data_IF_883394931708
#
_entry.id   IF_883394931708
#
_cell.length_a   1.000
_cell.length_b   1.000
_cell.length_c   1.000
_cell.angle_alpha   90.00
_cell.angle_beta   90.00
_cell.angle_gamma   90.00
#
_symmetry.space_group_name_H-M   'P 1'
#
loop_
_entity.id
_entity.type
_entity.pdbx_description
1 polymer ?
#
# COMPACT_ATOMS: atom_id res chain seq x y z
N UNK A 1 16.38 19.39 -9.16
CA UNK A 1 16.00 17.86 -9.14
C UNK A 1 15.88 17.39 -8.03
N UNK A 2 15.81 16.08 -7.40
CA UNK A 2 15.21 15.34 -6.74
C UNK A 2 16.35 14.12 -6.71
N UNK A 3 16.97 13.58 -5.73
CA UNK A 3 17.48 11.83 -5.10
C UNK A 3 16.83 11.51 -4.55
N UNK A 4 15.98 10.72 -4.30
CA UNK A 4 15.36 9.57 -3.26
C UNK A 4 16.17 8.48 -2.91
N UNK A 5 16.34 8.43 -1.59
CA UNK A 5 17.26 6.86 -0.88
C UNK A 5 15.97 6.18 -0.41
N UNK A 6 15.89 5.08 -1.48
CA UNK A 6 15.22 4.35 -0.15
C UNK A 6 15.87 3.15 0.38
N UNK A 7 15.11 2.71 1.30
CA UNK A 7 15.53 1.94 2.50
C UNK A 7 17.07 2.24 3.31
N UNK A 8 17.09 3.36 3.18
CA UNK A 8 18.21 3.95 3.90
C UNK A 8 18.69 3.48 4.53
N UNK A 9 17.98 2.62 5.53
CA UNK A 9 18.90 2.00 6.69
C UNK A 9 19.86 0.85 6.59
N UNK A 10 20.00 0.71 5.08
CA UNK A 10 20.84 -0.17 4.48
C UNK A 10 22.40 0.39 4.09
N UNK A 11 22.19 1.80 4.08
CA UNK A 11 23.44 2.61 3.57
C UNK A 11 24.34 2.21 4.60
N UNK A 12 25.79 2.02 4.21
CA UNK A 12 26.71 1.75 4.93
C UNK A 12 27.85 3.03 5.25
N UNK A 13 28.52 3.19 6.20
CA UNK A 13 28.95 4.20 6.86
C UNK A 13 30.14 5.19 5.82
N UNK A 14 30.58 4.17 4.78
CA UNK A 14 30.96 5.03 4.11
C UNK A 14 30.21 5.77 2.82
N UNK A 15 29.25 4.94 2.54
CA UNK A 15 28.15 5.93 1.86
C UNK A 15 27.83 7.20 2.50
N UNK A 16 27.65 7.17 3.38
CA UNK A 16 26.86 8.34 4.52
C UNK A 16 27.87 9.12 4.30
N UNK A 17 28.89 9.04 5.01
CA UNK A 17 30.17 9.50 4.88
C UNK A 17 30.38 10.83 3.25
N UNK A 18 30.20 9.44 2.08
CA UNK A 18 30.43 10.38 0.98
C UNK A 18 29.25 11.56 1.01
N UNK A 19 28.07 10.92 0.81
CA UNK A 19 27.20 11.40 0.83
C UNK A 19 26.88 12.75 1.56
N UNK A 20 27.16 13.21 3.03
CA UNK A 20 27.55 13.72 3.57
C UNK A 20 28.75 15.19 3.01
N UNK A 21 29.77 14.34 2.91
CA UNK A 21 30.46 15.54 2.09
C UNK A 21 30.16 16.15 0.68
N UNK A 22 29.45 15.42 0.14
CA UNK A 22 29.08 16.05 -1.54
C UNK A 22 27.80 16.84 -0.87
N UNK A 23 26.90 17.25 -0.11
CA UNK A 23 25.67 18.04 0.46
C UNK A 23 26.74 19.04 1.32
N UNK A 24 28.11 19.24 1.28
CA UNK A 24 28.43 19.95 1.90
C UNK A 24 28.79 21.36 0.59
N UNK A 25 29.16 21.00 -0.76
CA UNK A 25 29.23 21.31 -1.95
C UNK A 25 28.07 22.54 -1.74
N UNK A 26 27.85 23.04 -3.08
CA UNK A 26 26.30 23.25 -4.03
C UNK A 26 26.21 22.57 -5.07
N UNK A 27 24.65 21.90 -4.13
CA UNK A 27 24.20 20.91 -4.65
C UNK A 27 23.57 21.08 -6.16
N UNK A 28 23.31 22.51 -6.36
CA UNK A 28 22.04 23.14 -7.40
C UNK A 28 21.18 22.57 -7.19
N UNK A 29 20.55 22.76 -6.05
CA UNK A 29 19.17 22.92 -5.92
C UNK A 29 18.73 21.41 -5.50
N UNK A 30 19.63 20.32 -5.38
CA UNK A 30 19.04 19.04 -5.33
C UNK A 30 18.54 18.76 -4.06
N UNK A 31 16.94 18.51 -4.31
CA UNK A 31 16.07 17.86 -3.01
C UNK A 31 17.29 16.40 -2.39
N UNK A 32 17.31 16.45 -1.15
CA UNK A 32 17.65 14.74 -1.37
C UNK A 32 16.47 14.23 0.01
N UNK A 33 16.08 13.24 -0.05
CA UNK A 33 15.23 12.80 0.42
C UNK A 33 15.98 10.87 0.69
N UNK A 34 15.62 10.70 2.55
CA UNK A 34 16.02 9.80 2.34
C UNK A 34 14.72 9.11 3.16
N UNK A 35 14.51 7.63 2.32
CA UNK A 35 12.98 6.66 3.14
C UNK A 35 13.56 5.76 3.82
N UNK A 36 12.82 5.50 5.24
CA UNK A 36 13.19 4.59 6.15
C UNK A 36 12.20 4.24 6.76
N UNK A 37 12.51 3.12 7.67
CA UNK A 37 11.23 3.31 8.85
C UNK A 37 12.34 4.66 10.15
N UNK A 38 11.55 4.98 11.43
CA UNK A 38 12.18 5.80 12.09
C UNK A 38 13.10 4.77 12.68
N UNK A 39 13.19 4.04 13.30
CA UNK A 39 14.46 3.31 14.05
C UNK A 39 15.36 3.48 13.06
N UNK A 40 15.52 3.31 11.84
CA UNK A 40 16.43 2.98 10.79
C UNK A 40 16.88 4.35 10.59
N UNK A 41 16.47 5.34 10.28
CA UNK A 41 16.55 6.98 9.91
C UNK A 41 17.37 7.64 11.44
N UNK A 42 16.41 7.08 12.79
CA UNK A 42 17.32 7.47 13.71
C UNK A 42 18.81 7.08 13.94
N UNK A 43 18.94 5.45 14.01
CA UNK A 43 20.11 5.13 13.83
C UNK A 43 21.38 5.38 13.07
N UNK A 44 20.84 6.55 11.75
CA UNK A 44 22.34 6.79 10.80
C UNK A 44 22.57 8.16 11.67
N UNK A 45 21.17 9.13 11.94
CA UNK A 45 21.50 10.34 12.40
C UNK A 45 22.33 10.29 13.75
N UNK A 46 22.09 9.70 14.76
CA UNK A 46 22.74 9.23 16.05
C UNK A 46 24.02 9.15 15.71
N UNK A 47 24.37 8.38 14.48
CA UNK A 47 26.01 7.75 13.87
C UNK A 47 27.05 8.98 13.36
N UNK A 48 26.10 10.10 12.92
CA UNK A 48 26.58 11.13 12.37
C UNK A 48 25.74 12.27 12.30
N UNK A 49 25.95 13.27 13.47
CA UNK A 49 25.15 14.38 13.58
C UNK A 49 25.15 15.48 12.67
N UNK A 50 26.20 15.49 12.02
CA UNK A 50 26.32 16.59 11.09
C UNK A 50 26.07 16.14 9.68
N UNK A 51 25.72 14.94 9.17
CA UNK A 51 24.74 14.45 8.28
C UNK A 51 23.03 14.58 8.78
N UNK A 52 22.91 14.29 10.13
CA UNK A 52 21.54 14.75 10.50
C UNK A 52 21.06 15.99 10.26
N UNK A 53 22.23 16.65 11.16
CA UNK A 53 22.12 18.39 10.50
C UNK A 53 21.69 19.18 9.32
N UNK A 54 21.47 18.20 8.53
CA UNK A 54 21.31 18.39 6.99
C UNK A 54 19.83 18.52 6.44
N UNK A 55 19.11 17.52 7.30
CA UNK A 55 17.85 17.24 7.07
C UNK A 55 16.89 18.35 7.97
N UNK A 56 16.13 19.10 7.15
CA UNK A 56 14.98 20.25 8.24
C UNK A 56 13.47 19.75 8.09
N UNK A 57 13.37 18.74 7.56
CA UNK A 57 12.01 18.37 7.58
C UNK A 57 12.20 16.78 7.24
N UNK A 58 10.90 16.46 8.45
CA UNK A 58 10.58 14.98 8.68
C UNK A 58 9.01 15.02 8.15
N UNK A 59 8.94 14.27 7.31
CA UNK A 59 7.88 13.28 6.79
C UNK A 59 7.41 12.16 7.57
N UNK A 60 6.29 12.17 7.95
CA UNK A 60 5.94 10.53 8.72
C UNK A 60 4.38 10.35 7.88
N UNK A 61 4.65 9.11 7.26
CA UNK A 61 3.41 8.26 6.97
C UNK A 61 3.52 7.61 7.85
N UNK A 62 2.12 7.32 8.15
CA UNK A 62 1.28 6.29 9.15
C UNK A 62 0.85 5.07 8.51
N UNK A 63 0.87 4.42 9.39
CA UNK A 63 0.47 3.02 8.59
C UNK A 63 -1.09 3.49 8.18
N UNK A 64 -2.02 2.38 7.48
CA UNK A 64 -3.24 2.44 7.38
C UNK A 64 -3.69 1.72 7.80
N UNK A 65 -5.20 3.03 8.86
CA UNK A 65 -6.26 2.07 9.36
C UNK A 65 -7.01 1.24 8.42
N UNK A 66 -7.63 0.25 8.95
CA UNK A 66 -8.86 -0.83 8.10
C UNK A 66 -9.42 0.02 7.57
N UNK A 67 -10.14 0.71 7.86
CA UNK A 67 -11.38 1.82 6.83
C UNK A 67 -10.17 2.46 5.88
N UNK A 68 -9.45 2.72 5.81
CA UNK A 68 -8.54 3.27 4.87
C UNK A 68 -8.53 2.43 3.54
N UNK A 69 -7.58 1.29 4.51
CA UNK A 69 -7.39 -0.02 3.41
C UNK A 69 -9.08 -0.08 2.44
N UNK A 70 -9.98 -0.22 3.48
CA UNK A 70 -11.38 -0.53 3.07
C UNK A 70 -11.29 0.13 1.49
N UNK A 71 -11.27 1.65 1.68
CA UNK A 71 -11.56 2.90 1.08
C UNK A 71 -10.87 2.82 -0.02
N UNK A 72 -9.55 2.30 0.36
CA UNK A 72 -8.65 2.06 -1.16
C UNK A 72 -9.11 0.95 -1.90
N UNK A 73 -9.97 -0.30 -1.15
CA UNK A 73 -10.43 -1.70 -2.19
C UNK A 73 -11.19 -0.98 -2.89
N UNK A 74 -12.26 -0.23 -2.32
CA UNK A 74 -13.70 0.03 -3.01
C UNK A 74 -12.94 1.03 -4.32
N UNK A 75 -11.99 1.70 -4.18
CA UNK A 75 -11.56 2.92 -5.25
C UNK A 75 -10.97 1.61 -6.56
N UNK A 76 -9.97 0.47 -5.73
CA UNK A 76 -9.32 0.28 -6.71
C UNK A 76 -10.30 -0.81 -7.91
N UNK A 77 -10.94 -1.80 -6.79
CA UNK A 77 -11.99 -2.32 -7.72
C UNK A 77 -13.04 -1.67 -8.55
N UNK A 78 -13.40 -1.19 -8.06
CA UNK A 78 -14.28 0.45 -9.16
C UNK A 78 -13.57 0.45 -10.36
N UNK A 79 -11.97 1.15 -10.28
CA UNK A 79 -10.97 1.14 -11.71
C UNK A 79 -11.05 -0.37 -12.80
N UNK A 80 -11.60 -1.64 -11.83
CA UNK A 80 -11.60 -2.57 -12.30
C UNK A 80 -12.50 -3.30 -12.88
N UNK A 81 -13.33 -2.32 -12.60
CA UNK A 81 -14.82 -3.02 -13.46
C UNK A 81 -15.76 -3.76 -12.25
N UNK A 82 -15.34 -3.51 -11.22
CA UNK A 82 -16.21 -4.35 -10.16
C UNK A 82 -16.73 -3.31 -8.89
N UNK A 83 -17.65 -3.70 -7.80
CA UNK A 83 -17.51 -3.30 -6.88
C UNK A 83 -18.09 -4.31 -5.91
N UNK A 84 -17.99 -3.33 -4.44
CA UNK A 84 -17.99 -4.27 -3.24
C UNK A 84 -19.84 -4.23 -2.62
N UNK A 85 -20.20 -5.51 -2.77
CA UNK A 85 -21.44 -5.34 -1.68
C UNK A 85 -21.05 -5.26 -0.26
N UNK A 86 -22.72 -5.13 0.19
CA UNK A 86 -22.08 -4.86 1.77
C UNK A 86 -21.39 -6.33 2.51
N UNK A 87 -21.47 -7.30 2.36
CA UNK A 87 -21.48 -8.27 2.88
C UNK A 87 -19.42 -8.87 2.24
N UNK A 88 -19.09 -8.60 0.73
CA UNK A 88 -18.29 -8.44 1.01
C UNK A 88 -17.03 -7.42 1.53
N UNK A 89 -17.88 -6.14 1.76
CA UNK A 89 -16.77 -5.11 2.43
C UNK A 89 -16.94 -5.72 3.94
N UNK A 90 -17.68 -6.63 4.47
CA UNK A 90 -17.75 -6.87 6.04
C UNK A 90 -16.48 -7.96 6.11
N UNK A 91 -16.70 -9.25 4.99
CA UNK A 91 -15.51 -9.86 4.74
C UNK A 91 -13.82 -9.03 4.52
N UNK A 92 -14.42 -8.19 3.99
CA UNK A 92 -12.86 -7.33 3.36
C UNK A 92 -12.06 -6.64 4.76
N UNK A 93 -13.22 -6.53 5.43
CA UNK A 93 -12.42 -5.91 6.92
C UNK A 93 -11.95 -6.56 7.94
N UNK A 94 -13.00 -7.84 8.20
CA UNK A 94 -12.29 -8.89 8.88
C UNK A 94 -10.96 -9.50 8.30
N UNK A 95 -11.03 -9.92 6.84
CA UNK A 95 -9.88 -10.15 6.63
C UNK A 95 -8.35 -9.40 6.92
N UNK A 96 -8.59 -8.20 6.80
CA UNK A 96 -7.61 -7.15 6.81
C UNK A 96 -7.20 -6.99 8.45
N UNK A 97 -8.37 -6.71 9.29
CA UNK A 97 -8.53 -6.82 10.73
C UNK A 97 -7.90 -8.01 11.14
N UNK A 98 -8.00 -9.34 10.95
CA UNK A 98 -7.36 -10.75 11.41
C UNK A 98 -6.02 -10.25 10.71
N UNK A 99 -5.49 -9.92 9.57
CA UNK A 99 -3.98 -9.60 9.66
C UNK A 99 -2.97 -8.94 10.45
N UNK A 100 -3.74 -8.09 10.70
CA UNK A 100 -3.70 -6.31 11.39
C UNK A 100 -3.04 -7.00 12.99
N UNK A 101 -1.59 -6.99 13.35
CA UNK A 101 -1.54 -7.10 14.47
C UNK A 101 -0.44 -5.83 14.82
N UNK A 102 -0.12 -6.15 16.44
CA UNK A 102 0.89 -4.73 16.81
C UNK A 102 2.16 -4.92 15.79
N UNK A 103 2.50 -6.05 15.49
CA UNK A 103 3.65 -6.46 14.76
C UNK A 103 3.69 -6.15 13.38
N UNK A 104 2.51 -6.74 12.61
CA UNK A 104 2.48 -6.46 11.15
C UNK A 104 1.48 -5.88 10.78
N UNK A 105 1.61 -4.85 9.67
CA UNK A 105 0.72 -3.89 9.59
C UNK A 105 0.47 -4.08 8.04
N UNK A 106 -0.93 -4.23 7.55
CA UNK A 106 -1.41 -4.95 6.07
C UNK A 106 -1.30 -3.44 5.50
N UNK A 107 -0.52 -4.13 4.09
CA UNK A 107 -0.52 -3.53 3.26
C UNK A 107 -1.33 -3.05 1.87
N UNK A 108 -0.96 -1.96 1.17
CA UNK A 108 -2.04 -1.87 0.13
C UNK A 108 -1.69 -2.76 -0.73
N UNK A 109 -0.41 -3.50 -0.92
CA UNK A 109 0.25 -4.76 -1.89
C UNK A 109 -1.12 -5.70 -1.03
N UNK A 110 -0.91 -6.11 0.10
CA UNK A 110 -1.72 -7.53 0.12
C UNK A 110 -3.03 -7.51 0.18
N UNK A 111 -3.77 -6.08 0.63
CA UNK A 111 -5.26 -6.09 -0.22
C UNK A 111 -5.48 -5.73 -1.62
N UNK A 112 -4.57 -5.47 -2.36
CA UNK A 112 -4.67 -5.83 -3.84
C UNK A 112 -4.54 -7.57 -4.00
N UNK A 113 -3.40 -8.05 -3.59
CA UNK A 113 -3.46 -9.52 -3.72
C UNK A 113 -4.88 -10.44 -3.34
N UNK A 114 -5.13 -9.61 -1.84
CA UNK A 114 -6.52 -10.08 -1.83
C UNK A 114 -7.61 -10.03 -3.05
N UNK A 115 -8.14 -8.85 -3.18
CA UNK A 115 -8.77 -8.37 -4.42
C UNK A 115 -8.60 -8.62 -5.57
N UNK A 116 -7.56 -8.67 -6.07
CA UNK A 116 -7.05 -10.05 -7.46
C UNK A 116 -7.24 -11.31 -7.04
N UNK A 117 -7.04 -11.58 -6.19
CA UNK A 117 -7.33 -12.97 -5.88
C UNK A 117 -9.44 -13.20 -6.08
N UNK A 118 -9.63 -12.27 -5.51
CA UNK A 118 -11.47 -11.76 -5.27
C UNK A 118 -12.07 -11.40 -6.62
N UNK A 119 -11.69 -10.89 -7.72
CA UNK A 119 -12.01 -10.67 -8.99
C UNK A 119 -11.53 -11.53 -10.08
N UNK A 120 -10.60 -12.71 -9.76
CA UNK A 120 -10.42 -13.80 -10.22
C UNK A 120 -11.49 -14.70 -10.24
N UNK A 121 -11.58 -15.26 -8.76
CA UNK A 121 -12.52 -16.55 -8.29
C UNK A 121 -13.93 -16.24 -9.21
N UNK A 122 -14.53 -14.12 -8.82
CA UNK A 122 -15.53 -13.76 -9.41
C UNK A 122 -15.59 -13.86 -10.99
N UNK A 123 -14.37 -13.59 -11.82
CA UNK A 123 -14.02 -14.06 -13.10
C UNK A 123 -14.35 -15.66 -13.36
N UNK A 124 -14.31 -16.34 -12.63
CA UNK A 124 -13.64 -18.32 -12.78
C UNK A 124 -14.87 -18.78 -12.70
N UNK A 125 -16.33 -18.25 -12.87
CA UNK A 125 -17.62 -18.49 -12.11
C UNK A 125 -18.57 -19.29 -13.06
N UNK A 126 -17.64 -19.55 -14.63
CA UNK A 126 -18.12 -19.90 -15.54
C UNK A 126 -19.39 -19.82 -16.46
N UNK A 127 -20.23 -21.07 -16.86
CA UNK A 127 -21.34 -20.58 -17.68
C UNK A 127 -22.39 -20.38 -16.69
N UNK A 128 -22.42 -20.55 -15.38
CA UNK A 128 -23.26 -19.75 -14.23
C UNK A 128 -23.70 -18.57 -14.22
N UNK A 129 -22.11 -17.92 -14.22
CA UNK A 129 -21.76 -16.06 -13.82
C UNK A 129 -22.25 -16.01 -15.05
N UNK A 130 -22.24 -16.55 -16.41
CA UNK A 130 -22.67 -16.00 -17.74
C UNK A 130 -23.91 -15.95 -18.05
N UNK A 131 -24.99 -17.03 -17.28
CA UNK A 131 -26.16 -17.17 -17.05
C UNK A 131 -26.68 -15.52 -16.55
N UNK A 132 -26.07 -15.39 -15.45
CA UNK A 132 -26.31 -14.52 -14.19
C UNK A 132 -26.22 -13.03 -14.86
N UNK A 133 -25.34 -12.91 -15.40
CA UNK A 133 -24.61 -12.00 -16.16
C UNK A 133 -25.90 -11.46 -17.07
N UNK A 134 -26.39 -12.52 -17.62
CA UNK A 134 -27.47 -12.20 -19.11
C UNK A 134 -28.60 -11.87 -17.45
N UNK A 135 -29.23 -12.30 -16.13
CA UNK A 135 -30.45 -12.01 -15.58
C UNK A 135 -30.19 -10.60 -15.06
N UNK A 136 -28.85 -10.33 -15.39
CA UNK A 136 -28.84 -8.50 -14.49
C UNK A 136 -28.61 -8.70 -12.53
N UNK A 137 -28.53 -10.14 -12.36
CA UNK A 137 -28.44 -10.28 -10.79
C UNK A 137 -26.53 -9.39 -10.44
N UNK A 138 -25.96 -9.68 -11.03
CA UNK A 138 -24.31 -9.68 -10.76
C UNK A 138 -23.52 -8.76 -10.87
N UNK A 139 -24.52 -7.51 -11.15
CA UNK A 139 -23.84 -6.22 -12.03
C UNK A 139 -24.80 -4.74 -11.07
N UNK A 140 -24.09 -4.11 -11.15
CA UNK A 140 -24.43 -2.89 -10.78
C UNK A 140 -25.45 -1.72 -11.33
N UNK A 141 -26.11 -1.32 -11.60
CA UNK A 141 -26.36 -0.34 -12.38
C UNK A 141 -25.36 0.69 -13.34
N UNK A 142 -24.38 1.09 -12.87
CA UNK A 142 -23.50 1.28 -13.58
C UNK A 142 -22.86 0.03 -14.76
N UNK A 143 -22.99 -1.22 -14.46
CA UNK A 143 -22.58 -2.34 -15.20
C UNK A 143 -21.29 -2.89 -14.72
N UNK A 144 -21.43 -2.58 -13.51
CA UNK A 144 -19.91 -2.92 -12.51
C UNK A 144 -20.54 -4.27 -12.23
N UNK A 145 -19.65 -5.42 -12.24
CA UNK A 145 -19.62 -6.77 -11.51
C UNK A 145 -19.59 -6.37 -9.78
N UNK A 146 -20.64 -7.43 -9.19
CA UNK A 146 -20.52 -6.96 -7.89
C UNK A 146 -19.62 -8.70 -7.49
N UNK A 147 -18.65 -7.97 -6.32
CA UNK A 147 -17.97 -9.22 -5.71
C UNK A 147 -18.53 -9.23 -4.11
N UNK A 148 -19.00 -10.26 -3.46
CA UNK A 148 -19.79 -10.74 -2.75
C UNK A 148 -18.72 -11.33 -1.26
N UNK A 149 -19.18 -11.68 -0.28
CA UNK A 149 -18.92 -12.20 0.72
C UNK A 149 -17.82 -13.73 0.21
N UNK A 150 -18.74 -14.38 -0.52
CA UNK A 150 -18.24 -15.72 -0.90
C UNK A 150 -16.86 -15.87 -2.31
N UNK A 151 -16.52 -14.67 -2.62
CA UNK A 151 -15.74 -14.45 -3.60
C UNK A 151 -14.06 -14.53 -2.69
N UNK A 152 -14.34 -13.82 -1.26
CA UNK A 152 -13.57 -13.86 -0.10
C UNK A 152 -13.31 -15.13 0.37
N UNK A 153 -14.52 -16.14 0.46
CA UNK A 153 -14.05 -17.00 1.38
C UNK A 153 -12.51 -17.87 0.64
N UNK A 154 -11.69 -18.47 1.58
CA UNK A 154 -10.53 -19.41 1.51
C UNK A 154 -9.57 -18.57 0.56
N UNK A 155 -9.52 -17.16 0.91
CA UNK A 155 -7.83 -16.44 0.74
C UNK A 155 -7.06 -16.41 1.75
#
# INVERSE_FOLDING_TARGET
GALIIENAGGLESSTLMALSLAMEGDTGGLLIILEGTEEDIQKIFLKNNNFASKFDYRVEVPVFSNEELVNFAKSYVLENGYVLDEFAVLALYDKIGSRQTLENNVTVTEVKEILDEAMDRAGRGGVKRFLAKITKKNIDENGNAILREEDFEEI
#
